data_IF_044228927616
#
_entry.id   IF_044228927616
#
_cell.length_a   1.000
_cell.length_b   1.000
_cell.length_c   1.000
_cell.angle_alpha   90.00
_cell.angle_beta   90.00
_cell.angle_gamma   90.00
#
_symmetry.space_group_name_H-M   'P 1'
#
loop_
_entity.id
_entity.type
_entity.pdbx_description
1 polymer ?
#
# COMPACT_ATOMS: atom_id res chain seq x y z
N UNK A 1 -22.26 16.79 -15.61
CA UNK A 1 -21.46 16.31 -16.53
C UNK A 1 -21.10 16.67 -18.38
N UNK A 2 -19.66 16.93 -18.01
CA UNK A 2 -18.85 16.87 -19.00
C UNK A 2 -19.29 16.13 -20.34
N UNK A 3 -19.03 15.66 -21.73
CA UNK A 3 -19.49 14.71 -22.81
C UNK A 3 -18.19 14.53 -23.08
N UNK A 4 -18.03 13.37 -23.45
CA UNK A 4 -16.86 12.22 -23.01
C UNK A 4 -15.71 13.46 -24.55
N UNK A 5 -16.14 13.38 -25.88
CA UNK A 5 -15.55 14.58 -26.62
C UNK A 5 -14.52 15.77 -25.99
N UNK A 6 -15.39 16.47 -25.08
CA UNK A 6 -15.03 17.41 -24.19
C UNK A 6 -13.81 16.80 -23.03
N UNK A 7 -13.90 15.81 -22.19
CA UNK A 7 -13.52 14.96 -21.61
C UNK A 7 -12.15 14.96 -22.14
N UNK A 8 -11.68 13.71 -23.51
CA UNK A 8 -10.61 14.05 -24.09
C UNK A 8 -9.73 14.95 -24.29
N UNK A 9 -10.75 15.98 -24.97
CA UNK A 9 -9.60 17.00 -25.53
C UNK A 9 -9.37 18.03 -24.28
N UNK A 10 -9.45 17.99 -23.30
CA UNK A 10 -9.18 18.75 -21.76
C UNK A 10 -8.47 17.91 -20.87
N UNK A 11 -7.75 16.70 -21.73
CA UNK A 11 -7.16 15.57 -21.12
C UNK A 11 -5.47 16.19 -20.81
N UNK A 12 -5.29 16.27 -19.57
CA UNK A 12 -3.37 16.92 -19.24
C UNK A 12 -2.91 16.06 -18.47
N UNK A 13 -1.82 15.99 -18.64
CA UNK A 13 -0.99 15.65 -17.08
C UNK A 13 -1.36 16.39 -15.98
N UNK A 14 -1.65 15.09 -15.02
CA UNK A 14 -2.30 15.86 -13.73
C UNK A 14 -0.54 17.16 -12.73
N UNK A 15 -0.66 17.90 -12.27
CA UNK A 15 0.26 18.80 -11.83
C UNK A 15 -0.38 19.14 -10.77
N UNK A 16 -1.30 19.11 -10.50
CA UNK A 16 -1.96 19.65 -9.24
C UNK A 16 -2.99 18.71 -8.49
N UNK A 17 -3.55 19.14 -6.74
CA UNK A 17 -4.38 18.36 -6.30
C UNK A 17 -6.11 18.77 -6.72
N UNK A 18 -5.96 19.55 -7.85
CA UNK A 18 -7.35 20.12 -8.04
C UNK A 18 -7.64 19.47 -9.21
N UNK A 19 -6.72 18.92 -10.14
CA UNK A 19 -6.88 17.95 -11.53
C UNK A 19 -6.91 16.83 -10.75
N UNK A 20 -6.24 16.27 -9.96
CA UNK A 20 -6.36 15.12 -9.29
C UNK A 20 -7.89 14.82 -9.32
N UNK A 21 -8.32 15.42 -8.34
CA UNK A 21 -9.90 15.54 -7.98
C UNK A 21 -11.16 15.17 -9.02
N UNK A 22 -10.44 16.07 -10.07
CA UNK A 22 -11.59 16.18 -11.07
C UNK A 22 -11.34 15.21 -12.28
N UNK A 23 -9.94 14.31 -11.80
CA UNK A 23 -10.11 13.06 -12.77
C UNK A 23 -10.27 11.66 -11.55
N UNK A 24 -10.74 11.88 -10.25
CA UNK A 24 -11.34 10.92 -9.57
C UNK A 24 -12.61 10.77 -9.52
N UNK A 25 -13.24 12.09 -9.57
CA UNK A 25 -14.60 12.17 -9.50
C UNK A 25 -15.46 11.86 -11.51
N UNK A 26 -14.04 12.03 -12.34
CA UNK A 26 -14.62 11.27 -13.79
C UNK A 26 -14.50 10.07 -13.94
N UNK A 27 -13.45 9.37 -13.04
CA UNK A 27 -13.43 7.89 -12.90
C UNK A 27 -14.52 7.23 -12.35
N UNK A 28 -14.87 7.87 -10.90
CA UNK A 28 -16.36 7.23 -10.37
C UNK A 28 -17.55 7.59 -11.42
N UNK A 29 -17.94 8.44 -11.99
CA UNK A 29 -19.11 8.82 -12.71
C UNK A 29 -18.69 7.44 -14.10
N UNK A 30 -17.81 7.09 -14.19
CA UNK A 30 -17.71 5.75 -15.64
C UNK A 30 -17.06 4.43 -14.77
N UNK A 31 -16.74 4.03 -13.75
CA UNK A 31 -16.77 3.53 -13.01
C UNK A 31 -17.76 2.28 -13.37
N UNK A 32 -18.99 2.02 -13.90
CA UNK A 32 -19.66 1.13 -14.30
C UNK A 32 -20.25 0.97 -15.91
N UNK A 33 -19.39 1.79 -16.40
CA UNK A 33 -19.26 1.87 -18.45
C UNK A 33 -19.46 0.21 -18.71
N UNK A 34 -20.28 -0.04 -19.74
CA UNK A 34 -20.34 -0.71 -20.53
C UNK A 34 -18.53 -1.35 -21.12
N UNK A 35 -18.45 -2.57 -21.22
CA UNK A 35 -17.01 -3.14 -22.09
C UNK A 35 -17.15 -2.29 -23.61
N UNK A 36 -15.55 -2.07 -23.69
CA UNK A 36 -15.71 -1.85 -25.29
C UNK A 36 -16.60 -0.42 -25.47
N UNK A 37 -16.91 0.42 -24.77
CA UNK A 37 -17.81 1.87 -24.94
C UNK A 37 -16.71 2.40 -24.79
N UNK A 38 -16.65 4.10 -25.38
CA UNK A 38 -15.95 5.05 -25.64
C UNK A 38 -15.80 5.75 -24.29
N UNK A 39 -16.63 5.62 -23.38
CA UNK A 39 -16.48 5.88 -21.60
C UNK A 39 -15.54 4.76 -21.18
N UNK A 40 -15.43 3.26 -21.54
CA UNK A 40 -14.18 2.60 -20.93
C UNK A 40 -13.21 2.85 -21.87
N UNK A 41 -12.72 3.64 -23.02
CA UNK A 41 -11.65 4.10 -23.52
C UNK A 41 -11.19 5.35 -22.72
N UNK A 42 -11.94 6.38 -22.36
CA UNK A 42 -11.84 7.67 -21.34
C UNK A 42 -11.21 7.46 -20.06
N UNK A 43 -11.87 6.35 -19.20
CA UNK A 43 -12.10 5.78 -18.06
C UNK A 43 -10.27 5.10 -17.93
N UNK A 44 -10.07 4.32 -18.84
CA UNK A 44 -8.58 3.77 -19.20
C UNK A 44 -7.70 4.98 -19.23
N UNK A 45 -7.98 6.01 -20.06
CA UNK A 45 -7.27 6.95 -20.17
C UNK A 45 -7.04 7.70 -19.21
N UNK A 46 -8.02 7.98 -18.44
CA UNK A 46 -7.97 9.00 -16.72
C UNK A 46 -7.50 8.18 -15.99
N UNK A 47 -7.86 6.80 -15.85
CA UNK A 47 -7.29 6.36 -14.86
C UNK A 47 -5.11 6.30 -14.72
N UNK A 48 -4.98 5.77 -15.84
CA UNK A 48 -3.09 6.01 -16.20
C UNK A 48 -2.96 7.19 -15.99
N UNK A 49 -3.62 8.29 -16.24
CA UNK A 49 -3.05 9.54 -15.39
C UNK A 49 -3.28 9.39 -14.13
N UNK A 50 -4.38 9.32 -13.61
CA UNK A 50 -4.58 9.64 -11.83
C UNK A 50 -3.26 8.18 -11.42
N UNK A 51 -3.04 7.22 -12.00
CA UNK A 51 -1.85 6.19 -11.43
C UNK A 51 -0.47 6.61 -11.61
N UNK A 52 -0.27 7.37 -12.47
CA UNK A 52 1.06 8.21 -12.68
C UNK A 52 1.19 9.44 -12.02
N UNK A 53 0.53 9.97 -11.30
CA UNK A 53 0.26 10.97 -10.06
C UNK A 53 0.26 10.28 -8.87
N UNK A 54 -0.39 9.10 -8.68
CA UNK A 54 -0.42 8.90 -7.27
C UNK A 54 0.77 8.23 -6.92
N UNK A 55 1.57 7.35 -7.88
CA UNK A 55 3.03 6.80 -7.83
C UNK A 55 3.88 7.81 -7.24
N UNK A 56 3.98 9.15 -7.74
CA UNK A 56 4.64 10.45 -7.17
C UNK A 56 4.06 11.01 -6.41
N UNK A 57 2.96 11.12 -5.34
CA UNK A 57 2.40 11.63 -4.81
C UNK A 57 2.14 10.93 -3.22
N UNK A 58 1.24 9.81 -3.86
CA UNK A 58 1.21 8.61 -2.57
C UNK A 58 1.76 7.88 -3.07
N UNK A 59 3.15 7.84 -2.75
CA UNK A 59 3.86 5.81 -2.76
C UNK A 59 3.35 5.00 -1.81
N UNK A 60 2.78 3.67 -2.18
CA UNK A 60 2.68 2.84 -1.41
C UNK A 60 3.61 2.85 -0.59
N UNK A 61 3.26 3.19 0.52
CA UNK A 61 4.55 2.73 1.73
C UNK A 61 4.32 1.50 1.76
N UNK A 62 5.59 1.17 2.35
CA UNK A 62 6.01 -0.37 2.66
C UNK A 62 5.46 -0.52 3.78
N UNK A 63 4.74 -1.62 4.09
CA UNK A 63 3.92 -2.31 5.01
C UNK A 63 4.81 -1.80 6.12
N UNK A 64 4.27 -1.33 7.38
CA UNK A 64 5.53 -1.38 8.46
C UNK A 64 6.41 -2.59 8.91
N UNK A 65 7.13 -2.99 8.90
CA UNK A 65 8.02 -4.01 9.94
C UNK A 65 7.20 -4.78 10.45
N UNK A 66 6.49 -4.02 12.06
CA UNK A 66 6.40 -4.43 13.21
C UNK A 66 4.69 -4.54 13.11
N UNK A 67 4.00 -3.89 12.19
CA UNK A 67 2.10 -4.02 12.00
C UNK A 67 2.32 -5.45 10.96
N UNK A 68 3.12 -5.68 9.86
CA UNK A 68 3.51 -6.99 9.25
C UNK A 68 3.87 -7.98 10.41
N UNK A 69 4.56 -8.14 11.11
CA UNK A 69 4.58 -9.24 12.52
C UNK A 69 3.10 -8.96 13.41
N UNK A 70 2.70 -8.28 13.65
CA UNK A 70 1.63 -8.42 14.72
C UNK A 70 0.64 -9.19 13.71
N UNK A 71 -0.07 -8.58 12.31
CA UNK A 71 -0.82 -9.10 11.52
C UNK A 71 -0.71 -10.46 11.55
N UNK A 72 0.68 -10.93 11.48
CA UNK A 72 0.83 -12.43 10.91
C UNK A 72 0.76 -13.28 12.79
N UNK A 73 1.05 -12.36 13.34
CA UNK A 73 0.97 -12.80 14.89
C UNK A 73 -0.66 -13.18 15.23
N UNK A 74 -2.07 -12.22 14.94
CA UNK A 74 -3.19 -12.29 14.34
C UNK A 74 -3.32 -13.46 13.75
N UNK A 75 -3.47 -13.65 12.60
CA UNK A 75 -3.16 -14.54 11.74
C UNK A 75 -3.33 -16.38 11.90
N UNK A 76 -2.10 -16.35 12.55
CA UNK A 76 -1.45 -17.66 13.48
C UNK A 76 -1.66 -17.95 14.75
N UNK A 77 -2.35 -16.76 15.21
CA UNK A 77 -3.01 -17.12 16.93
C UNK A 77 -1.60 -16.92 17.56
N UNK A 78 -0.59 -16.08 17.40
CA UNK A 78 0.75 -15.95 18.34
C UNK A 78 0.26 -15.65 19.29
N UNK A 79 0.86 -15.61 20.50
CA UNK A 79 0.72 -14.62 21.55
C UNK A 79 2.35 -13.78 21.32
N UNK A 80 2.87 -13.10 22.24
CA UNK A 80 4.18 -12.79 22.89
C UNK A 80 5.16 -13.23 23.34
N UNK A 81 4.26 -14.50 24.48
CA UNK A 81 5.54 -15.55 24.54
C UNK A 81 6.20 -16.47 23.38
N UNK A 82 5.16 -16.72 22.29
CA UNK A 82 5.36 -17.56 21.35
C UNK A 82 6.67 -16.99 20.41
N UNK A 83 6.81 -15.57 20.64
CA UNK A 83 7.62 -15.01 20.00
C UNK A 83 9.15 -15.01 20.53
N UNK A 84 9.08 -15.63 21.69
CA UNK A 84 10.52 -15.17 22.22
C UNK A 84 11.34 -16.03 21.05
N UNK A 85 11.53 -17.02 20.48
CA UNK A 85 12.59 -17.63 20.04
C UNK A 85 12.81 -17.06 18.31
N UNK A 86 12.48 -15.76 18.30
CA UNK A 86 12.01 -14.32 17.30
C UNK A 86 13.05 -13.28 17.86
N UNK A 87 13.00 -12.70 19.05
CA UNK A 87 13.56 -11.90 19.81
C UNK A 87 14.81 -12.25 20.61
N UNK A 88 14.54 -13.72 20.99
CA UNK A 88 15.17 -13.72 22.01
C UNK A 88 15.27 -13.64 23.37
N UNK A 89 14.58 -13.34 24.04
CA UNK A 89 13.66 -12.83 24.98
C UNK A 89 12.45 -12.15 25.40
N UNK A 90 11.56 -12.35 26.48
CA UNK A 90 10.11 -11.76 27.00
C UNK A 90 10.15 -10.28 26.82
N UNK A 91 11.52 -9.73 27.37
CA UNK A 91 11.64 -8.26 27.20
C UNK A 91 11.95 -7.79 25.52
N UNK A 92 12.41 -8.33 25.09
CA UNK A 92 12.81 -8.19 23.67
C UNK A 92 11.45 -8.40 22.78
N UNK A 93 10.63 -8.94 22.88
CA UNK A 93 9.10 -8.81 22.62
C UNK A 93 8.44 -7.70 22.62
N UNK A 94 8.60 -7.20 23.63
CA UNK A 94 7.64 -6.37 24.73
C UNK A 94 8.85 -5.15 23.76
N UNK A 95 9.76 -4.50 23.76
CA UNK A 95 10.47 -3.42 23.74
C UNK A 95 10.59 -3.55 22.10
N UNK A 96 10.56 -4.05 21.04
CA UNK A 96 10.70 -4.13 19.83
C UNK A 96 9.05 -3.95 19.32
N UNK A 97 8.04 -5.09 19.35
CA UNK A 97 6.68 -5.00 19.43
C UNK A 97 5.99 -3.05 19.64
N UNK A 98 6.21 -2.76 20.92
CA UNK A 98 6.24 -1.43 20.82
C UNK A 98 7.58 -0.25 20.68
N UNK A 99 8.09 -0.46 19.76
CA UNK A 99 9.07 0.31 18.98
C UNK A 99 10.16 1.06 19.84
N UNK A 100 10.25 0.40 21.33
CA UNK A 100 11.36 1.12 22.19
C UNK A 100 12.71 0.60 21.79
N UNK A 101 13.11 -0.68 21.29
CA UNK A 101 14.28 -0.82 20.20
C UNK A 101 13.65 -0.98 18.69
N UNK A 102 14.81 -1.03 18.05
CA UNK A 102 14.50 -1.52 16.05
C UNK A 102 14.54 -3.26 15.82
N UNK A 103 14.26 -3.45 15.00
CA UNK A 103 14.86 -4.87 14.70
C UNK A 103 16.25 -5.11 14.35
N UNK A 104 16.83 -6.24 14.23
CA UNK A 104 17.99 -6.69 14.33
C UNK A 104 17.52 -7.59 13.02
N UNK A 105 19.20 -7.78 11.97
CA UNK A 105 19.17 -8.27 11.14
C UNK A 105 19.12 -9.62 11.67
N UNK A 106 19.58 -10.23 12.94
CA UNK A 106 19.09 -11.38 13.24
C UNK A 106 17.71 -11.80 13.41
N UNK A 107 17.00 -11.04 14.24
CA UNK A 107 15.86 -10.87 14.14
C UNK A 107 14.90 -11.27 12.92
N UNK A 108 14.87 -10.04 12.27
CA UNK A 108 14.80 -10.04 10.58
C UNK A 108 14.34 -11.38 10.18
N UNK A 109 15.79 -12.20 10.05
CA UNK A 109 16.10 -13.34 9.32
C UNK A 109 15.53 -14.54 10.16
N UNK A 110 15.15 -14.53 11.53
CA UNK A 110 14.54 -15.90 12.03
C UNK A 110 13.07 -15.36 11.79
N UNK A 111 12.34 -13.93 11.80
CA UNK A 111 10.93 -13.27 11.13
C UNK A 111 10.92 -14.17 10.28
N UNK A 112 11.66 -14.06 9.18
CA UNK A 112 11.62 -14.45 7.72
C UNK A 112 11.22 -15.70 7.54
N UNK A 113 11.99 -16.37 7.90
CA UNK A 113 12.37 -18.19 8.20
C UNK A 113 11.18 -18.47 8.74
N UNK A 114 10.86 -18.00 10.30
CA UNK A 114 9.66 -18.51 10.53
C UNK A 114 8.45 -18.18 10.48
N UNK A 115 8.19 -17.39 10.32
CA UNK A 115 6.71 -16.42 9.95
C UNK A 115 6.50 -16.43 8.68
N UNK A 116 7.33 -16.49 7.52
CA UNK A 116 7.23 -16.47 5.92
C UNK A 116 6.87 -14.84 5.80
N UNK A 117 7.19 -14.15 6.53
CA UNK A 117 7.07 -12.17 6.66
C UNK A 117 8.38 -12.16 5.67
N UNK A 118 8.29 -11.15 3.88
CA UNK A 118 9.41 -10.89 2.98
C UNK A 118 10.32 -10.45 4.17
N UNK A 119 11.83 -10.39 3.26
CA UNK A 119 12.96 -9.59 3.65
C UNK A 119 12.60 -8.03 3.62
N UNK A 120 12.06 -7.58 2.38
CA UNK A 120 11.47 -6.59 1.78
C UNK A 120 10.72 -6.06 3.05
N UNK A 121 9.36 -6.70 3.17
CA UNK A 121 8.81 -5.99 4.19
C UNK A 121 9.38 -5.51 5.56
N UNK A 122 10.33 -6.27 5.93
CA UNK A 122 11.16 -6.22 7.42
C UNK A 122 11.90 -4.95 7.42
N UNK A 123 12.38 -4.37 6.33
CA UNK A 123 13.61 -3.91 6.03
C UNK A 123 13.38 -2.64 5.33
N UNK A 124 11.91 -2.21 5.26
CA UNK A 124 11.25 -1.37 4.65
C UNK A 124 11.45 -0.34 6.56
N UNK A 125 12.39 0.24 6.67
CA UNK A 125 12.37 0.88 7.90
C UNK A 125 13.07 2.23 7.55
#
# INVERSE_FOLDING_TARGET
MKTLEQIKSELRPIRSEATYREYLETIDELVDCADNSPEEEVLELVSILVENYESKHYPIEAPDPLEAIKIKMEEQGLKRKDMIDYFGSASRVSEVLNRKRPLTLEMIRKIHKGLGISAETLLAV
#
